data_IF_009505725587
#
_entry.id   IF_009505725587
#
_cell.length_a   1.000
_cell.length_b   1.000
_cell.length_c   1.000
_cell.angle_alpha   90.00
_cell.angle_beta   90.00
_cell.angle_gamma   90.00
#
_symmetry.space_group_name_H-M   'P 1'
#
loop_
_entity.id
_entity.type
_entity.pdbx_description
1 polymer ?
#
# COMPACT_ATOMS: atom_id res chain seq x y z
N UNK A 1 -12.28 -20.15 4.07
CA UNK A 1 -12.89 -19.66 4.33
C UNK A 1 -13.15 -18.35 3.70
N UNK A 2 -14.60 -18.77 3.69
CA UNK A 2 -15.10 -17.09 2.35
C UNK A 2 -15.25 -15.64 3.34
N UNK A 3 -14.64 -14.89 2.39
CA UNK A 3 -14.53 -13.62 2.96
C UNK A 3 -16.30 -13.21 2.89
N UNK A 4 -17.36 -12.71 3.57
CA UNK A 4 -18.65 -12.12 3.46
C UNK A 4 -18.57 -10.20 2.97
N UNK A 5 -19.72 -10.21 2.54
CA UNK A 5 -20.13 -8.73 2.13
C UNK A 5 -19.28 -7.86 3.70
N UNK A 6 -19.87 -7.99 4.90
CA UNK A 6 -19.76 -7.64 6.34
C UNK A 6 -17.89 -7.32 6.37
N UNK A 7 -17.11 -8.21 6.30
CA UNK A 7 -16.07 -8.88 6.12
C UNK A 7 -15.25 -7.74 5.48
N UNK A 8 -15.82 -7.69 3.81
CA UNK A 8 -15.21 -6.59 2.83
C UNK A 8 -15.57 -5.24 3.47
N UNK A 9 -16.77 -5.32 3.61
CA UNK A 9 -17.42 -3.39 3.90
C UNK A 9 -16.10 -3.07 5.16
N UNK A 10 -15.65 -4.48 6.55
CA UNK A 10 -15.28 -3.60 7.47
C UNK A 10 -13.83 -3.72 6.67
N UNK A 11 -13.16 -4.03 5.74
CA UNK A 11 -11.99 -3.79 5.79
C UNK A 11 -11.93 -2.83 4.86
N UNK A 12 -12.58 -2.12 3.98
CA UNK A 12 -12.70 -1.14 3.42
C UNK A 12 -12.86 0.13 4.20
N UNK A 13 -13.47 -0.06 5.28
CA UNK A 13 -13.97 0.92 6.29
C UNK A 13 -12.28 1.26 7.25
N UNK A 14 -11.83 0.03 7.51
CA UNK A 14 -10.54 0.18 8.12
C UNK A 14 -9.18 0.47 7.27
N UNK A 15 -9.18 0.32 5.98
CA UNK A 15 -8.47 1.13 5.02
C UNK A 15 -8.56 2.32 4.87
N UNK A 16 -10.16 3.18 4.80
CA UNK A 16 -9.62 4.52 5.00
C UNK A 16 -9.56 4.58 6.02
N UNK A 17 -9.79 4.54 7.26
CA UNK A 17 -9.19 4.93 8.59
C UNK A 17 -7.60 5.10 8.64
N UNK A 18 -6.99 4.04 7.87
CA UNK A 18 -5.46 4.08 7.95
C UNK A 18 -5.01 5.05 7.09
N UNK A 19 -5.82 5.54 5.79
CA UNK A 19 -5.31 6.52 5.17
C UNK A 19 -5.67 7.78 5.75
N UNK A 20 -6.77 7.88 6.29
CA UNK A 20 -7.09 9.65 7.21
C UNK A 20 -6.81 9.61 8.08
N UNK A 21 -6.36 8.23 8.86
CA UNK A 21 -5.69 8.88 10.43
C UNK A 21 -4.27 7.91 10.12
N UNK A 22 -3.33 8.03 9.27
CA UNK A 22 -2.07 7.12 9.29
C UNK A 22 -1.40 7.41 11.12
N UNK A 23 -1.59 8.42 11.34
CA UNK A 23 -0.26 8.21 12.80
C UNK A 23 -1.20 7.63 13.67
N UNK A 24 -2.32 7.12 14.08
CA UNK A 24 -3.06 6.81 14.90
C UNK A 24 -2.78 5.02 14.80
N UNK A 25 -3.26 4.77 13.14
CA UNK A 25 -2.61 3.46 12.78
C UNK A 25 -1.35 2.99 13.20
N UNK A 26 -0.32 3.64 12.83
CA UNK A 26 0.94 3.36 13.19
C UNK A 26 1.22 2.76 14.50
N UNK A 27 0.17 3.97 15.36
CA UNK A 27 0.65 4.16 17.03
C UNK A 27 -0.14 2.89 17.18
N UNK A 28 -1.26 1.98 16.44
CA UNK A 28 -2.33 1.35 17.06
C UNK A 28 -1.55 -0.50 16.65
N UNK A 29 -0.88 -0.24 15.30
CA UNK A 29 -0.21 -1.45 14.85
C UNK A 29 1.28 -1.71 14.92
N UNK A 30 1.92 -0.75 15.69
CA UNK A 30 3.27 -0.91 15.54
C UNK A 30 4.13 -2.26 15.59
N UNK A 31 3.75 -2.77 16.62
CA UNK A 31 4.49 -4.33 16.75
C UNK A 31 4.10 -5.05 15.11
N UNK A 32 2.68 -5.24 14.74
CA UNK A 32 2.84 -5.61 13.78
C UNK A 32 3.13 -5.32 12.50
N UNK A 33 3.45 -3.84 12.52
CA UNK A 33 4.44 -3.38 11.54
C UNK A 33 5.73 -3.52 11.35
N UNK A 34 6.37 -3.68 12.45
CA UNK A 34 7.55 -4.26 12.86
C UNK A 34 7.77 -5.57 12.24
N UNK A 35 7.64 -6.21 12.79
CA UNK A 35 7.38 -7.87 12.36
C UNK A 35 7.42 -8.24 10.84
N UNK A 36 5.93 -7.35 10.45
CA UNK A 36 6.44 -7.42 8.68
C UNK A 36 6.86 -7.09 7.92
N UNK A 37 8.00 -5.36 8.24
CA UNK A 37 8.91 -5.03 7.91
C UNK A 37 10.14 -5.85 8.19
N UNK A 38 10.73 -6.98 9.17
CA UNK A 38 11.21 -7.99 9.51
C UNK A 38 10.97 -9.42 8.49
N UNK A 39 10.04 -9.43 8.47
CA UNK A 39 9.60 -11.07 7.43
C UNK A 39 9.83 -10.45 6.50
N UNK A 40 9.45 -9.13 5.78
CA UNK A 40 9.80 -8.56 4.35
C UNK A 40 11.30 -8.21 3.57
N UNK A 41 12.04 -8.48 4.59
CA UNK A 41 13.42 -8.26 4.75
C UNK A 41 14.19 -9.69 4.50
N UNK A 42 13.05 -11.05 5.14
CA UNK A 42 13.95 -12.37 4.95
C UNK A 42 13.83 -13.22 3.68
N UNK A 43 14.59 -14.49 3.86
CA UNK A 43 15.27 -15.16 2.91
C UNK A 43 13.37 -15.64 2.35
N UNK A 44 13.00 -16.16 3.48
CA UNK A 44 12.13 -16.67 3.14
C UNK A 44 10.73 -16.45 2.46
N UNK A 45 10.73 -14.72 2.56
CA UNK A 45 9.79 -14.06 1.70
C UNK A 45 9.86 -13.64 0.60
N UNK A 46 11.44 -13.19 0.01
CA UNK A 46 12.30 -13.16 -0.84
C UNK A 46 12.33 -14.73 -1.89
N UNK A 47 12.30 -15.99 -1.26
CA UNK A 47 12.34 -16.84 -1.76
C UNK A 47 10.77 -16.96 -2.19
N UNK A 48 10.21 -16.60 -1.49
CA UNK A 48 9.00 -17.18 -1.75
C UNK A 48 7.80 -17.10 -2.83
N UNK A 49 6.78 -17.35 -3.73
CA UNK A 49 5.88 -17.11 -5.10
C UNK A 49 5.28 -15.14 -4.73
N UNK A 50 5.24 -15.18 -3.35
CA UNK A 50 4.18 -14.10 -3.16
C UNK A 50 5.56 -12.88 -3.19
N UNK A 51 6.93 -12.87 -3.24
CA UNK A 51 7.81 -11.87 -3.48
C UNK A 51 7.60 -11.89 -5.16
N UNK A 52 7.78 -13.13 -5.92
CA UNK A 52 8.24 -13.06 -7.11
C UNK A 52 6.77 -12.36 -8.07
N UNK A 53 5.65 -12.71 -7.46
CA UNK A 53 4.15 -12.23 -8.14
C UNK A 53 3.90 -10.46 -7.68
N UNK A 54 4.35 -9.99 -6.91
CA UNK A 54 4.83 -8.40 -6.80
C UNK A 54 6.20 -8.30 -7.59
N UNK A 55 7.29 -8.45 -7.68
CA UNK A 55 8.00 -8.11 -8.28
C UNK A 55 7.17 -7.65 -9.79
N UNK A 56 6.93 -9.13 -10.42
CA UNK A 56 5.78 -9.09 -11.67
C UNK A 56 4.95 -7.80 -11.72
N UNK A 57 4.06 -7.43 -10.51
CA UNK A 57 3.07 -6.95 -10.73
C UNK A 57 3.89 -5.31 -10.99
N UNK A 58 5.34 -5.07 -10.05
CA UNK A 58 5.73 -4.15 -10.37
C UNK A 58 6.29 -3.64 -11.59
N UNK A 59 6.87 -4.43 -12.41
CA UNK A 59 7.47 -4.49 -13.51
C UNK A 59 6.26 -4.08 -14.39
N UNK A 60 4.79 -5.09 -14.66
CA UNK A 60 4.13 -4.63 -15.37
C UNK A 60 3.37 -3.22 -15.15
N UNK A 61 3.22 -2.68 -13.95
CA UNK A 61 3.01 -1.75 -13.80
C UNK A 61 4.34 -0.10 -14.49
N UNK A 62 5.41 -0.80 -14.11
CA UNK A 62 5.99 0.31 -14.65
C UNK A 62 6.44 0.40 -15.99
N UNK A 63 6.24 -0.86 -16.65
CA UNK A 63 6.22 -1.22 -18.10
C UNK A 63 5.27 -0.91 -19.04
N UNK A 64 3.55 -1.15 -18.67
CA UNK A 64 2.65 -1.22 -19.24
C UNK A 64 1.80 0.46 -19.50
N UNK A 65 2.68 1.36 -18.61
CA UNK A 65 2.05 2.93 -18.61
C UNK A 65 1.38 3.17 -17.28
N UNK A 66 0.56 1.80 -16.72
CA UNK A 66 -0.54 2.27 -15.59
C UNK A 66 0.13 2.99 -14.49
N UNK A 67 1.07 3.28 -13.97
CA UNK A 67 1.73 4.67 -13.10
C UNK A 67 1.78 5.83 -14.08
N UNK A 68 2.41 5.68 -15.31
CA UNK A 68 2.84 6.95 -15.73
C UNK A 68 1.26 7.61 -16.53
N UNK A 69 0.59 7.15 -17.57
CA UNK A 69 -0.53 7.32 -18.04
C UNK A 69 -1.38 6.97 -17.35
N UNK A 70 -1.99 5.99 -16.97
CA UNK A 70 -3.60 5.23 -17.10
C UNK A 70 -3.77 6.46 -15.40
N UNK A 71 -3.00 6.02 -14.27
CA UNK A 71 -2.91 6.99 -12.75
C UNK A 71 -3.48 8.50 -13.33
N UNK A 72 -2.53 8.89 -13.57
CA UNK A 72 -2.52 10.69 -14.21
C UNK A 72 -3.92 10.77 -14.64
N UNK A 73 -4.12 10.14 -15.80
CA UNK A 73 -5.40 9.53 -16.78
C UNK A 73 -6.73 9.79 -15.49
N UNK A 74 -6.88 8.74 -15.10
CA UNK A 74 -7.46 8.39 -13.51
C UNK A 74 -8.23 9.48 -12.91
N UNK A 75 -6.68 10.39 -12.57
CA UNK A 75 -7.03 11.47 -11.29
C UNK A 75 -7.63 12.85 -11.84
N UNK A 76 -7.61 12.82 -13.42
CA UNK A 76 -8.32 13.84 -14.43
C UNK A 76 -9.40 13.53 -14.57
N UNK A 77 -9.66 12.42 -14.51
CA UNK A 77 -11.13 12.03 -15.49
C UNK A 77 -12.23 11.77 -13.75
N UNK A 78 -11.64 11.42 -13.01
CA UNK A 78 -12.17 11.37 -11.48
C UNK A 78 -11.99 12.44 -10.65
N UNK A 79 -12.56 13.75 -9.82
CA UNK A 79 -12.49 14.29 -9.22
C UNK A 79 -12.27 13.90 -7.50
N UNK A 80 -13.34 13.01 -7.19
CA UNK A 80 -13.08 11.92 -6.13
C UNK A 80 -11.81 11.12 -6.19
N UNK A 81 -11.56 10.61 -7.35
CA UNK A 81 -10.25 10.01 -7.43
C UNK A 81 -9.40 10.54 -7.03
N UNK A 82 -9.13 11.93 -7.79
CA UNK A 82 -7.79 12.53 -7.55
C UNK A 82 -8.23 12.80 -6.04
N UNK A 83 -9.44 13.47 -5.56
CA UNK A 83 -8.51 13.09 -3.45
C UNK A 83 -8.55 12.57 -2.35
N UNK A 84 -9.08 10.99 -3.24
CA UNK A 84 -8.69 9.81 -2.96
C UNK A 84 -7.05 9.85 -2.72
N UNK A 85 -6.71 10.21 -3.89
CA UNK A 85 -5.62 9.57 -4.01
C UNK A 85 -4.48 10.47 -3.59
N UNK A 86 -4.60 11.72 -3.52
CA UNK A 86 -3.98 12.88 -2.53
C UNK A 86 -4.14 12.61 -1.23
N UNK A 87 -5.08 12.07 -0.55
CA UNK A 87 -4.65 10.94 0.40
C UNK A 87 -3.95 10.30 1.11
N UNK A 88 -3.95 9.28 0.16
CA UNK A 88 -3.09 8.40 0.04
C UNK A 88 -1.99 8.65 -0.03
N UNK A 89 -1.08 9.91 -0.96
CA UNK A 89 0.12 10.42 -1.20
C UNK A 89 0.43 10.75 0.39
N UNK A 90 -0.52 11.70 1.13
CA UNK A 90 -0.05 12.33 2.55
C UNK A 90 0.03 10.85 2.88
N UNK A 91 -0.62 9.87 3.30
CA UNK A 91 -0.29 8.68 4.56
C UNK A 91 0.92 8.13 3.93
N UNK A 92 1.25 8.27 2.59
CA UNK A 92 2.39 7.48 2.08
C UNK A 92 3.80 7.95 2.94
N UNK A 93 3.68 9.74 2.23
CA UNK A 93 4.69 10.36 2.90
C UNK A 93 5.30 9.99 4.42
N UNK A 94 3.81 10.16 5.50
CA UNK A 94 3.95 10.17 6.84
C UNK A 94 4.62 8.08 7.11
N UNK A 95 4.47 7.69 6.15
CA UNK A 95 5.07 6.03 6.31
C UNK A 95 6.33 6.22 6.08
N UNK A 96 6.72 6.93 5.14
CA UNK A 96 8.18 7.12 4.63
C UNK A 96 9.06 7.99 5.57
N UNK A 97 8.19 9.00 6.19
CA UNK A 97 9.30 9.33 7.12
C UNK A 97 9.38 8.87 8.15
N UNK A 98 8.23 7.65 8.59
CA UNK A 98 8.43 6.92 9.91
C UNK A 98 9.11 5.45 9.89
N UNK A 99 9.37 5.00 8.88
CA UNK A 99 9.47 3.92 7.61
C UNK A 99 10.19 4.09 7.07
N UNK A 100 12.11 4.94 6.85
CA UNK A 100 12.75 5.38 5.73
C UNK A 100 13.03 4.07 4.76
N UNK A 101 12.97 2.77 5.92
CA UNK A 101 13.92 1.51 5.04
C UNK A 101 12.53 1.20 4.15
N UNK A 102 10.97 1.33 4.32
CA UNK A 102 10.44 1.03 3.14
C UNK A 102 10.55 1.60 2.09
N UNK A 103 11.23 2.94 1.87
CA UNK A 103 11.75 3.02 0.26
C UNK A 103 12.57 2.74 0.17
N UNK A 104 13.53 2.11 0.31
CA UNK A 104 14.55 0.96 0.12
C UNK A 104 14.47 -0.04 -0.39
N UNK A 105 13.23 -0.77 -0.53
CA UNK A 105 12.42 -1.69 -0.55
C UNK A 105 11.52 -1.76 -1.88
N UNK A 106 10.56 -0.71 -2.07
CA UNK A 106 9.97 -0.05 -3.67
C UNK A 106 10.83 -0.53 -4.53
N UNK A 107 12.19 0.26 -4.58
CA UNK A 107 12.91 0.38 -5.68
C UNK A 107 14.32 -1.28 -6.00
#
# INVERSE_FOLDING_TARGET
KDIGTEQIIEMIKNTKKSIENPDDFFAENKEVLEQYLIYKKSDEYKNSPAYKIMELIKEFNSISGYNDIFIPALKELSPSYSEYYQQLEKANEKLLERYPEIGKMSD
#
